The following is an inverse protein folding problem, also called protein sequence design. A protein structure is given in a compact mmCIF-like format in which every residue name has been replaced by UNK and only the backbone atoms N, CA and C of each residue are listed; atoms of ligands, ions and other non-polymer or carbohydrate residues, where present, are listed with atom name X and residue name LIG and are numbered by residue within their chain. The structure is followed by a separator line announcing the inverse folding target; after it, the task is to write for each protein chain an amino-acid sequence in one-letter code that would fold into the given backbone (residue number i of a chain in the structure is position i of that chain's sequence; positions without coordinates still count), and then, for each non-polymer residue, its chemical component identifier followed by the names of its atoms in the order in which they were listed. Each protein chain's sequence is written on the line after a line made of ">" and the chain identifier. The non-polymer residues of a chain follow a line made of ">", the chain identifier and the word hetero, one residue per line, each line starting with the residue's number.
data_IF_087520774834
#
_entry.id   IF_087520774834
#
_cell.length_a   1.000
_cell.length_b   1.000
_cell.length_c   1.000
_cell.angle_alpha   90.00
_cell.angle_beta   90.00
_cell.angle_gamma   90.00
#
_symmetry.space_group_name_H-M   'P 1'
#
loop_
_entity.id
_entity.type
_entity.pdbx_description
1 polymer ?
#
# COMPACT_ATOMS: atom_id res chain seq x y z
N UNK A 1 13.46 9.52 -5.09
CA UNK A 1 13.08 7.97 -6.06
C UNK A 1 14.79 7.96 -6.36
N UNK A 2 15.91 8.71 -6.89
CA UNK A 2 17.06 8.99 -7.21
C UNK A 2 17.73 7.89 -6.49
N UNK A 3 17.72 8.14 -5.48
CA UNK A 3 18.87 6.98 -4.49
C UNK A 3 18.25 5.31 -4.54
N UNK A 4 17.23 5.13 -5.06
CA UNK A 4 16.98 3.37 -5.44
C UNK A 4 17.15 3.80 -6.73
N UNK A 5 17.54 4.02 -7.56
CA UNK A 5 18.62 4.29 -8.84
C UNK A 5 20.12 3.61 -9.06
N UNK A 6 19.74 2.26 -9.72
CA UNK A 6 21.43 2.14 -9.95
C UNK A 6 21.84 2.34 -10.97
N UNK A 7 21.09 2.41 -12.04
CA UNK A 7 21.77 2.56 -13.46
C UNK A 7 21.08 3.31 -13.92
N UNK A 8 21.26 4.40 -15.21
CA UNK A 8 20.14 4.96 -16.17
C UNK A 8 20.65 4.38 -17.76
N UNK A 9 19.84 3.59 -18.52
CA UNK A 9 19.71 2.94 -19.75
C UNK A 9 19.56 4.10 -20.61
N UNK A 10 20.14 3.73 -21.61
CA UNK A 10 20.39 4.42 -23.13
C UNK A 10 18.76 4.30 -23.53
N UNK A 11 17.56 3.83 -23.52
CA UNK A 11 16.67 3.26 -23.89
C UNK A 11 15.62 4.41 -22.49
N UNK A 12 16.53 5.20 -21.84
CA UNK A 12 15.92 6.37 -20.92
C UNK A 12 14.99 5.08 -19.81
N UNK A 13 15.42 4.24 -19.33
CA UNK A 13 14.63 3.13 -18.43
C UNK A 13 15.80 3.80 -17.36
N UNK A 14 15.61 3.97 -16.06
CA UNK A 14 16.01 3.80 -15.00
C UNK A 14 16.27 2.69 -14.11
N UNK A 15 16.94 2.04 -13.51
CA UNK A 15 17.18 0.80 -13.56
C UNK A 15 17.12 0.69 -11.75
N UNK A 16 16.67 -0.16 -11.10
CA UNK A 16 15.91 0.03 -9.13
C UNK A 16 17.22 -1.38 -8.89
N UNK A 17 18.00 -0.81 -7.98
CA UNK A 17 18.69 -1.30 -6.87
C UNK A 17 18.17 -2.15 -6.19
N UNK A 18 18.64 -3.67 -6.59
CA UNK A 18 17.97 -4.87 -5.95
C UNK A 18 18.15 -5.12 -4.50
N UNK A 19 19.47 -4.67 -4.27
CA UNK A 19 19.62 -4.73 -3.03
C UNK A 19 19.22 -4.08 -1.60
N UNK A 20 18.65 -2.26 -2.01
CA UNK A 20 18.11 -1.36 -1.71
C UNK A 20 16.62 -1.70 -1.42
N UNK A 21 16.19 -2.54 -2.46
CA UNK A 21 14.66 -3.17 -2.52
C UNK A 21 14.53 -4.03 -1.51
N UNK A 22 15.31 -4.77 -1.49
CA UNK A 22 15.20 -6.14 -0.63
C UNK A 22 15.51 -5.45 0.88
N UNK A 23 16.30 -4.72 1.47
CA UNK A 23 16.58 -4.06 2.68
C UNK A 23 15.42 -3.66 3.20
N UNK A 24 14.39 -2.82 1.94
CA UNK A 24 13.02 -2.04 2.49
C UNK A 24 12.07 -3.31 2.29
N UNK A 25 12.15 -4.23 1.76
CA UNK A 25 10.88 -5.42 1.70
C UNK A 25 10.84 -6.05 3.10
N UNK A 26 12.35 -6.03 3.28
CA UNK A 26 12.81 -6.75 5.19
C UNK A 26 12.44 -5.32 5.86
N UNK A 27 12.46 -4.51 5.36
CA UNK A 27 11.54 -3.55 7.00
C UNK A 27 10.09 -3.17 6.78
N UNK A 28 9.28 -3.55 5.12
CA UNK A 28 8.22 -3.75 4.92
C UNK A 28 7.34 -4.70 6.32
N UNK A 29 8.36 -5.98 6.08
CA UNK A 29 7.87 -7.30 6.80
C UNK A 29 7.36 -6.97 8.14
N UNK A 30 8.56 -6.26 8.89
CA UNK A 30 8.56 -6.47 10.34
C UNK A 30 7.97 -5.03 10.81
N UNK A 31 7.47 -4.58 9.77
CA UNK A 31 6.23 -3.21 10.17
C UNK A 31 5.08 -3.75 10.15
N UNK A 32 4.56 -4.83 9.20
CA UNK A 32 3.46 -5.25 9.09
C UNK A 32 3.10 -6.73 10.16
N UNK A 33 4.19 -7.55 10.66
CA UNK A 33 4.03 -8.70 11.43
C UNK A 33 3.91 -7.79 12.85
N UNK A 34 4.91 -6.31 13.03
CA UNK A 34 4.17 -5.55 14.11
C UNK A 34 3.22 -5.57 14.37
N UNK A 35 2.25 -5.52 13.95
CA UNK A 35 0.61 -5.30 13.91
C UNK A 35 -0.41 -6.60 14.59
N UNK A 36 -0.51 -6.47 15.78
CA UNK A 36 -0.66 -8.02 16.67
C UNK A 36 -2.45 -8.54 15.87
N UNK A 37 -3.02 -7.69 15.27
CA UNK A 37 -4.14 -8.04 14.44
C UNK A 37 -4.58 -7.81 12.81
N UNK A 38 -4.46 -8.54 12.17
CA UNK A 38 -4.00 -8.95 10.93
C UNK A 38 -5.04 -7.67 9.90
N UNK A 39 -6.25 -8.01 10.58
CA UNK A 39 -7.90 -7.51 10.25
C UNK A 39 -7.69 -6.02 10.31
N UNK A 40 -6.73 -5.12 11.09
CA UNK A 40 -6.48 -4.01 10.74
C UNK A 40 -5.31 -3.60 9.81
N UNK A 41 -5.08 -3.72 8.97
CA UNK A 41 -4.62 -3.91 7.59
C UNK A 41 -5.43 -3.62 7.14
N UNK A 42 -4.90 -2.62 5.92
CA UNK A 42 -5.82 -2.77 4.64
C UNK A 42 -4.80 -2.71 3.50
N UNK A 43 -5.21 -3.97 2.24
CA UNK A 43 -4.40 -3.19 1.43
C UNK A 43 -5.08 -3.05 0.11
N UNK A 44 -4.72 -1.93 -1.00
CA UNK A 44 -5.52 -1.32 -1.42
C UNK A 44 -4.73 -1.72 -3.15
N UNK A 45 -5.64 -1.56 -3.94
CA UNK A 45 -5.03 -1.23 -5.62
C UNK A 45 -6.54 -0.96 -6.34
N UNK A 46 -6.23 0.13 -6.85
CA UNK A 46 -7.18 0.79 -8.12
C UNK A 46 -6.88 -0.07 -9.27
N UNK A 47 -5.66 -0.31 -9.16
CA UNK A 47 -5.26 -0.93 -10.31
C UNK A 47 -5.60 -2.40 -11.41
N UNK A 48 -5.88 -2.62 -12.17
CA UNK A 48 -6.78 -4.43 -12.61
C UNK A 48 -5.57 -5.33 -12.27
N UNK A 49 -3.83 -5.01 -12.49
CA UNK A 49 -3.50 -5.42 -12.40
C UNK A 49 -3.13 -5.85 -11.23
N UNK A 50 -2.87 -4.96 -9.89
CA UNK A 50 -2.67 -5.65 -8.51
C UNK A 50 -3.43 -6.28 -7.52
N UNK A 51 -5.16 -6.00 -8.55
CA UNK A 51 -6.64 -6.18 -7.60
C UNK A 51 -6.52 -7.66 -7.68
N UNK A 52 -5.87 -8.43 -8.16
CA UNK A 52 -5.60 -10.28 -7.88
C UNK A 52 -4.66 -10.52 -6.71
N UNK A 53 -3.50 -9.70 -6.45
CA UNK A 53 -2.56 -9.45 -5.95
C UNK A 53 -2.73 -9.15 -4.35
N UNK A 54 -3.89 -8.05 -4.28
CA UNK A 54 -4.27 -7.55 -3.07
C UNK A 54 -5.30 -8.57 -2.28
N UNK A 55 -6.26 -9.40 -3.46
CA UNK A 55 -6.74 -10.09 -2.63
C UNK A 55 -6.35 -11.50 -1.99
N UNK A 56 -5.51 -11.92 -3.09
CA UNK A 56 -4.32 -13.24 -2.23
C UNK A 56 -3.72 -12.78 -1.35
N UNK A 57 -3.32 -11.78 -1.04
CA UNK A 57 -2.05 -10.82 -0.02
C UNK A 57 -3.15 -10.82 1.26
N UNK A 58 -4.71 -10.38 0.76
CA UNK A 58 -5.54 -10.81 2.03
C UNK A 58 -6.05 -11.85 2.79
N UNK A 59 -6.08 -12.90 1.87
CA UNK A 59 -5.99 -14.20 1.76
C UNK A 59 -5.03 -14.96 2.96
N UNK A 60 -3.90 -14.60 2.38
CA UNK A 60 -2.63 -15.42 2.92
C UNK A 60 -2.85 -14.38 4.43
N UNK A 61 -2.63 -13.58 4.65
CA UNK A 61 -2.78 -13.00 5.66
C UNK A 61 -3.29 -12.52 6.85
N UNK A 62 -4.89 -12.76 6.32
CA UNK A 62 -5.94 -12.61 7.22
C UNK A 62 -5.65 -10.65 7.43
N UNK A 63 -5.20 -9.95 6.18
CA UNK A 63 -5.76 -8.75 6.36
C UNK A 63 -7.22 -8.28 5.17
N UNK A 64 -7.19 -7.10 5.06
CA UNK A 64 -8.84 -6.81 4.45
C UNK A 64 -8.21 -5.92 3.48
N UNK A 65 -8.89 -6.50 2.53
CA UNK A 65 -8.71 -5.75 0.41
C UNK A 65 -9.85 -4.87 0.23
N UNK A 66 -9.28 -4.18 -0.43
CA UNK A 66 -10.09 -2.97 -1.15
C UNK A 66 -9.20 -3.22 -2.49
N UNK A 67 -9.91 -4.01 -3.33
CA UNK A 67 -9.76 -4.44 -4.98
C UNK A 67 -10.78 -2.99 -5.57
N UNK A 68 -10.22 -2.71 -6.11
CA UNK A 68 -11.07 -1.89 -7.37
C UNK A 68 -10.96 -0.11 -6.80
N UNK A 69 -12.53 0.31 -7.50
CA UNK A 69 -12.40 1.80 -6.87
C UNK A 69 -12.62 1.94 -5.67
N UNK A 70 -11.88 3.25 -4.93
CA UNK A 70 -11.66 3.85 -3.37
C UNK A 70 -13.09 4.59 -3.67
N UNK A 71 -14.17 4.31 -2.29
CA UNK A 71 -14.82 4.86 -1.97
C UNK A 71 -14.76 6.20 -1.13
N UNK A 72 -14.29 7.17 -1.76
CA UNK A 72 -13.75 8.88 -0.81
C UNK A 72 -14.84 8.22 0.67
N UNK A 73 -14.31 8.64 1.57
CA UNK A 73 -14.69 8.95 2.62
C UNK A 73 -14.36 7.85 3.86
N UNK A 74 -13.66 6.26 3.33
CA UNK A 74 -13.85 5.03 3.53
C UNK A 74 -12.45 5.42 4.96
N UNK A 75 -12.06 6.36 5.47
CA UNK A 75 -10.91 6.05 6.32
C UNK A 75 -11.39 7.74 7.03
N UNK A 76 -12.39 8.60 6.80
CA UNK A 76 -12.55 10.09 7.32
C UNK A 76 -13.77 10.27 7.38
N UNK A 77 -14.99 9.50 6.88
CA UNK A 77 -16.14 9.64 7.03
C UNK A 77 -16.87 8.45 7.76
N UNK A 78 -17.22 8.59 9.77
CA UNK A 78 -17.73 7.43 10.59
C UNK A 78 -19.19 7.04 10.17
N UNK A 79 -19.54 8.10 9.34
CA UNK A 79 -21.33 7.78 9.27
C UNK A 79 -21.52 6.67 7.89
N UNK A 80 -20.24 6.28 7.32
CA UNK A 80 -20.45 5.52 6.28
C UNK A 80 -20.49 4.20 6.36
N UNK A 81 -20.99 2.86 5.86
CA UNK A 81 -20.95 1.84 6.23
C UNK A 81 -20.19 1.47 6.43
N UNK A 82 -18.99 1.87 5.09
CA UNK A 82 -17.51 1.07 4.95
C UNK A 82 -16.75 1.65 5.89
N UNK A 83 -16.93 2.56 6.32
CA UNK A 83 -15.85 3.15 7.58
C UNK A 83 -14.99 2.26 7.88
N UNK A 84 -13.51 2.28 7.81
CA UNK A 84 -12.45 1.91 8.29
C UNK A 84 -11.84 2.53 8.86
N UNK A 85 -10.60 1.96 9.82
CA UNK A 85 -9.85 2.82 10.39
C UNK A 85 -8.83 2.17 10.23
N UNK A 86 -8.07 1.54 9.74
CA UNK A 86 -6.77 0.77 9.88
C UNK A 86 -5.95 0.86 10.26
N UNK A 87 -4.67 0.70 10.91
CA UNK A 87 -3.56 1.05 11.37
C UNK A 87 -2.21 1.07 10.17
N UNK A 88 -2.58 -0.08 9.18
CA UNK A 88 -1.48 0.04 8.51
C UNK A 88 -2.46 0.07 6.84
N UNK A 89 -2.06 1.06 6.33
CA UNK A 89 -2.37 1.06 5.14
C UNK A 89 -1.88 0.38 3.64
N UNK A 90 -1.85 -0.36 2.88
CA UNK A 90 -0.62 -0.89 2.17
C UNK A 90 -1.19 -0.16 0.46
N UNK A 91 -0.75 0.46 -0.15
CA UNK A 91 -1.09 0.59 -1.78
C UNK A 91 -0.08 0.21 -2.67
N UNK A 92 -0.37 0.36 -4.04
CA UNK A 92 0.32 -0.61 -4.64
C UNK A 92 0.67 0.58 -5.89
N UNK A 93 0.05 1.49 -5.92
CA UNK A 93 0.93 3.02 -6.62
C UNK A 93 -0.15 4.09 -6.24
N UNK A 94 1.08 4.84 -5.82
CA UNK A 94 0.50 6.51 -5.08
C UNK A 94 0.06 7.42 -6.01
N UNK A 95 0.03 6.98 -7.37
CA UNK A 95 -0.49 7.91 -8.18
C UNK A 95 -1.84 7.48 -8.37
N UNK A 96 -2.44 6.63 -8.47
CA UNK A 96 -3.34 5.74 -8.70
C UNK A 96 -4.32 6.06 -7.64
N UNK A 97 -3.93 5.63 -6.43
CA UNK A 97 -4.15 5.80 -4.95
C UNK A 97 -4.38 6.73 -4.50
N UNK A 98 -3.96 7.53 -4.79
CA UNK A 98 -3.61 8.86 -4.22
C UNK A 98 -5.13 9.43 -3.42
N UNK A 99 -6.08 9.18 -3.25
CA UNK A 99 -7.49 9.56 -2.96
C UNK A 99 -7.42 8.84 -1.22
N UNK A 100 -6.97 7.53 -1.24
CA UNK A 100 -7.04 7.14 -0.19
C UNK A 100 -6.10 7.60 0.93
N UNK A 101 -4.78 7.40 0.07
CA UNK A 101 -3.77 8.13 0.64
C UNK A 101 -3.44 9.81 1.27
N UNK A 102 -4.49 10.72 0.42
CA UNK A 102 -4.82 11.81 1.48
C UNK A 102 -5.64 11.27 2.58
N UNK A 103 -6.61 10.44 2.66
CA UNK A 103 -7.56 10.11 3.52
C UNK A 103 -6.84 9.58 4.55
N UNK A 104 -6.11 8.59 4.47
CA UNK A 104 -4.55 8.01 5.52
C UNK A 104 -4.02 8.71 6.23
N UNK A 105 -3.21 10.26 5.34
CA UNK A 105 -2.77 11.16 5.85
C UNK A 105 -3.06 11.96 6.68
N UNK A 106 -4.55 12.67 6.74
CA UNK A 106 -5.49 12.94 7.45
C UNK A 106 -5.84 12.52 8.90
N UNK A 107 -5.95 10.71 8.65
CA UNK A 107 -6.48 10.14 9.45
C UNK A 107 -5.60 9.57 10.41
N UNK A 108 -3.82 9.57 10.53
CA UNK A 108 -2.86 9.58 11.08
C UNK A 108 -2.46 8.27 10.87
N UNK A 109 -2.75 7.45 9.76
CA UNK A 109 -2.50 6.55 9.18
C UNK A 109 -1.02 6.06 8.73
N UNK A 110 -0.50 4.68 9.41
CA UNK A 110 0.51 4.84 8.54
C UNK A 110 0.39 3.79 7.36
N UNK A 111 1.40 4.49 6.03
CA UNK A 111 1.04 3.93 4.73
C UNK A 111 2.69 3.23 4.42
N UNK A 112 2.28 2.31 4.00
CA UNK A 112 3.96 1.23 2.79
C UNK A 112 3.04 1.66 1.56
N UNK A 113 3.95 2.04 0.84
CA UNK A 113 3.73 2.12 -0.82
C UNK A 113 4.95 1.21 -1.64
N UNK A 114 4.79 1.10 -2.84
CA UNK A 114 5.85 -0.09 -3.47
C UNK A 114 7.33 1.09 -3.63
N UNK A 115 8.33 0.68 -3.92
CA UNK A 115 9.33 1.67 -3.98
C UNK A 115 9.44 1.82 -5.66
#
# INVERSE_FOLDING_TARGET
>A
MERYVFKHRTDGIYVTNLGKTWDKLMMAARVIVAIENPKDIIVQSARPYGQRAVLKFAHYTGANAIAGRHTPGTFTNQLQTSFSEPRLLILTDPRTDHQPFKEAALGNIAILVNI
#
